data_IF_248901722295
#
_entry.id   IF_248901722295
#
_cell.length_a   1.000
_cell.length_b   1.000
_cell.length_c   1.000
_cell.angle_alpha   90.00
_cell.angle_beta   90.00
_cell.angle_gamma   90.00
#
_symmetry.space_group_name_H-M   'P 1'
#
loop_
_entity.id
_entity.type
_entity.pdbx_description
1 polymer ?
#
# COMPACT_ATOMS: atom_id res chain seq x y z
N UNK A 1 -5.10 -39.29 10.14
CA UNK A 1 -5.44 -38.22 11.16
C UNK A 1 -4.53 -37.92 11.92
N UNK A 2 -3.08 -37.84 11.89
CA UNK A 2 -1.84 -36.99 12.81
C UNK A 2 -1.75 -35.80 12.39
N UNK A 3 -1.60 -35.96 11.11
CA UNK A 3 -1.60 -34.53 9.84
C UNK A 3 -2.80 -33.16 10.38
N UNK A 4 -4.02 -33.69 10.42
CA UNK A 4 -4.74 -33.09 10.57
C UNK A 4 -5.49 -32.73 12.07
N UNK A 5 -4.83 -33.32 12.82
CA UNK A 5 -4.83 -32.96 14.28
C UNK A 5 -3.46 -31.76 15.16
N UNK A 6 -2.30 -31.65 14.67
CA UNK A 6 -1.38 -31.27 14.44
C UNK A 6 -1.53 -29.63 13.91
N UNK A 7 -2.20 -29.69 12.52
CA UNK A 7 -2.76 -28.52 12.05
C UNK A 7 -3.37 -27.78 12.69
N UNK A 8 -4.59 -28.11 13.37
CA UNK A 8 -5.58 -27.20 14.18
C UNK A 8 -4.65 -27.04 15.67
N UNK A 9 -4.05 -27.79 16.68
CA UNK A 9 -3.23 -26.82 17.17
C UNK A 9 -2.19 -26.09 17.16
N UNK A 10 -1.75 -25.89 16.08
CA UNK A 10 -0.94 -24.88 15.06
C UNK A 10 -2.01 -23.56 15.14
N UNK A 11 -2.96 -23.86 14.11
CA UNK A 11 -3.91 -22.65 13.81
C UNK A 11 -4.94 -22.17 15.09
N UNK A 12 -5.25 -23.45 15.77
CA UNK A 12 -5.54 -22.86 17.51
C UNK A 12 -4.68 -21.88 18.54
N UNK A 13 -3.36 -22.48 17.94
CA UNK A 13 -1.90 -21.47 18.97
C UNK A 13 -1.61 -20.36 18.29
N UNK A 14 -1.62 -20.18 17.22
CA UNK A 14 -1.81 -18.86 15.94
C UNK A 14 -2.76 -18.43 16.65
N UNK A 15 -4.01 -18.20 16.59
CA UNK A 15 -5.58 -17.63 17.20
C UNK A 15 -5.28 -16.74 18.57
N UNK A 16 -4.78 -17.62 19.54
CA UNK A 16 -4.44 -17.39 20.76
C UNK A 16 -3.12 -16.67 20.99
N UNK A 17 -2.20 -16.08 20.45
CA UNK A 17 -1.17 -15.77 20.34
C UNK A 17 -1.43 -14.22 19.55
N UNK A 18 -2.54 -14.22 18.36
CA UNK A 18 -2.87 -12.90 18.14
C UNK A 18 -3.94 -12.28 18.70
N UNK A 19 -5.06 -13.31 18.84
CA UNK A 19 -5.73 -12.51 19.92
C UNK A 19 -5.17 -12.27 21.64
N UNK A 20 -4.32 -13.17 21.88
CA UNK A 20 -3.80 -11.95 23.01
C UNK A 20 -2.60 -10.98 23.01
N UNK A 21 -2.31 -10.48 21.51
CA UNK A 21 -1.60 -9.74 21.14
C UNK A 21 -2.96 -8.24 21.09
N UNK A 22 -3.89 -8.42 20.44
CA UNK A 22 -5.04 -7.50 20.38
C UNK A 22 -5.41 -7.24 21.61
N UNK A 23 -5.69 -8.17 22.47
CA UNK A 23 -6.08 -7.92 24.03
C UNK A 23 -4.86 -7.21 24.43
N UNK A 24 -3.49 -7.25 24.36
CA UNK A 24 -2.40 -6.58 24.98
C UNK A 24 -2.71 -5.24 24.21
N UNK A 25 -2.78 -4.76 23.06
CA UNK A 25 -3.05 -3.45 22.50
C UNK A 25 -3.86 -3.04 23.02
N UNK A 26 -5.07 -3.35 23.34
CA UNK A 26 -6.44 -2.98 23.97
C UNK A 26 -6.14 -2.33 25.12
N UNK A 27 -5.15 -2.94 25.96
CA UNK A 27 -4.88 -2.89 27.68
C UNK A 27 -4.13 -1.44 27.90
N UNK A 28 -3.20 -1.67 26.17
CA UNK A 28 -2.73 -0.64 25.83
C UNK A 28 -2.92 0.65 26.33
N UNK A 29 -3.70 1.05 25.49
CA UNK A 29 -5.02 1.86 24.91
C UNK A 29 -5.66 2.11 25.73
N UNK A 30 -6.23 1.42 27.06
CA UNK A 30 -6.65 1.59 27.84
C UNK A 30 -6.25 2.60 29.28
N UNK A 31 -4.43 1.88 29.51
CA UNK A 31 -3.57 2.70 30.10
C UNK A 31 -3.63 4.28 29.39
N UNK A 32 -2.79 3.73 27.99
CA UNK A 32 -2.71 5.47 27.86
C UNK A 32 -3.54 6.81 27.84
N UNK A 33 -5.18 6.45 27.48
CA UNK A 33 -5.91 7.03 27.44
C UNK A 33 -6.52 7.77 29.21
N UNK A 34 -6.22 7.08 30.02
CA UNK A 34 -6.32 7.53 31.55
C UNK A 34 -7.93 8.19 31.60
N UNK A 35 -8.53 7.25 31.00
CA UNK A 35 -10.31 8.21 31.65
C UNK A 35 -10.99 8.61 30.19
N UNK A 36 -9.83 8.80 29.14
CA UNK A 36 -10.55 9.73 28.36
C UNK A 36 -10.90 8.64 26.76
N UNK A 37 -11.28 7.51 27.36
CA UNK A 37 -11.60 5.99 26.66
C UNK A 37 -12.28 6.71 25.06
N UNK A 38 -13.71 6.94 25.05
CA UNK A 38 -14.48 7.55 24.41
C UNK A 38 -14.40 8.39 23.34
N UNK A 39 -13.42 9.63 23.87
CA UNK A 39 -12.62 10.53 23.25
C UNK A 39 -11.46 10.04 22.07
N UNK A 40 -10.75 8.98 22.41
CA UNK A 40 -9.70 8.27 21.92
C UNK A 40 -9.86 7.48 20.84
N UNK A 41 -11.30 6.68 20.99
CA UNK A 41 -11.50 5.67 20.78
C UNK A 41 -11.94 5.90 18.88
N UNK A 42 -12.37 7.40 18.37
CA UNK A 42 -12.71 7.27 17.07
C UNK A 42 -11.12 6.95 16.54
N UNK A 43 -10.49 7.60 17.10
CA UNK A 43 -8.92 7.50 16.27
C UNK A 43 -8.27 5.92 16.04
N UNK A 44 -8.41 5.22 17.58
CA UNK A 44 -8.11 3.96 17.34
C UNK A 44 -9.31 3.14 16.17
N UNK A 45 -10.43 3.34 16.48
CA UNK A 45 -11.17 2.57 15.82
C UNK A 45 -10.87 2.85 13.75
N UNK A 46 -10.85 4.40 13.54
CA UNK A 46 -9.96 4.55 12.35
C UNK A 46 -8.93 3.91 12.02
N UNK A 47 -8.01 3.50 12.54
CA UNK A 47 -6.75 3.10 12.44
C UNK A 47 -6.90 1.61 12.34
N UNK A 48 -7.79 0.88 13.20
CA UNK A 48 -8.42 -0.45 13.02
C UNK A 48 -8.71 -0.54 11.68
N UNK A 49 -9.77 0.06 11.13
CA UNK A 49 -10.24 0.33 9.83
C UNK A 49 -9.77 0.39 8.67
N UNK A 50 -8.57 1.09 9.00
CA UNK A 50 -6.98 1.25 8.31
C UNK A 50 -6.44 0.15 8.03
N UNK A 51 -6.36 -0.31 9.01
CA UNK A 51 -5.24 -1.47 9.04
C UNK A 51 -5.69 -2.60 8.27
N UNK A 52 -6.96 -2.86 8.71
CA UNK A 52 -7.80 -4.21 8.23
C UNK A 52 -7.30 -4.06 6.59
N UNK A 53 -8.54 -2.66 6.38
CA UNK A 53 -8.45 -2.27 4.81
C UNK A 53 -7.06 -2.36 3.79
N UNK A 54 -5.88 -1.92 4.76
CA UNK A 54 -4.86 -1.92 4.06
C UNK A 54 -4.08 -3.51 3.57
N UNK A 55 -4.37 -4.25 4.94
CA UNK A 55 -3.96 -6.08 4.73
C UNK A 55 -4.86 -6.85 3.69
N UNK A 56 -5.93 -6.58 3.62
CA UNK A 56 -7.29 -6.94 2.96
C UNK A 56 -7.65 -6.60 1.55
N UNK A 57 -7.31 -5.26 1.37
CA UNK A 57 -8.12 -4.91 0.43
C UNK A 57 -6.82 -4.31 -0.57
N UNK A 58 -6.12 -4.08 -0.08
CA UNK A 58 -4.90 -2.96 -0.94
C UNK A 58 -3.76 -3.47 -0.97
N UNK A 59 -3.72 -4.66 -0.22
CA UNK A 59 -2.79 -5.60 -0.59
C UNK A 59 -2.85 -6.39 -2.00
N UNK A 60 -4.15 -6.75 -2.96
CA UNK A 60 -3.96 -6.50 -4.01
C UNK A 60 -3.34 -6.16 -5.37
N UNK A 61 -3.25 -4.22 -4.70
CA UNK A 61 -2.20 -3.71 -5.75
C UNK A 61 -0.99 -3.18 -4.81
N UNK A 62 0.19 -3.38 -5.23
CA UNK A 62 1.24 -3.91 -4.23
C UNK A 62 1.38 -1.70 -4.24
N UNK A 63 1.44 -1.12 -5.25
CA UNK A 63 1.66 0.05 -5.48
C UNK A 63 0.86 0.87 -4.30
N UNK A 64 -0.66 0.58 -3.90
CA UNK A 64 -1.40 1.07 -3.05
C UNK A 64 -0.94 1.06 -2.01
N UNK A 65 -0.62 -0.49 -1.90
CA UNK A 65 -0.06 -1.10 -0.13
C UNK A 65 0.75 -0.17 0.07
N UNK A 66 2.44 -0.24 -1.17
CA UNK A 66 3.85 1.00 -0.44
C UNK A 66 2.90 2.07 -0.09
N UNK A 67 2.05 2.79 -1.16
CA UNK A 67 1.86 4.17 -0.96
C UNK A 67 1.27 4.64 0.54
N UNK A 68 -0.02 3.44 0.47
CA UNK A 68 -0.81 3.34 1.90
C UNK A 68 0.41 3.37 3.08
N UNK A 69 1.09 2.86 3.16
CA UNK A 69 2.14 1.64 4.22
C UNK A 69 2.84 3.19 4.47
N UNK A 70 3.51 4.07 3.67
CA UNK A 70 3.74 5.18 3.52
C UNK A 70 3.36 6.61 4.02
N UNK A 71 1.53 6.22 4.11
CA UNK A 71 0.63 7.42 4.30
C UNK A 71 0.25 6.91 5.51
N UNK A 72 0.36 5.69 6.14
CA UNK A 72 0.12 5.28 7.44
C UNK A 72 1.41 6.56 8.55
N UNK A 73 2.58 6.36 7.89
CA UNK A 73 3.66 7.12 8.45
C UNK A 73 3.16 8.77 8.19
N UNK A 74 2.59 9.45 7.20
CA UNK A 74 2.34 10.38 7.13
C UNK A 74 0.97 10.95 7.96
N UNK A 75 0.24 10.26 8.59
CA UNK A 75 -0.95 10.42 8.85
C UNK A 75 -0.38 10.57 10.64
N UNK A 76 0.18 9.12 11.08
CA UNK A 76 0.68 9.38 12.21
C UNK A 76 1.82 10.37 12.75
N UNK A 77 2.80 11.36 11.61
CA UNK A 77 3.70 12.68 12.05
C UNK A 77 2.44 13.68 12.02
N UNK A 78 1.14 13.64 11.15
CA UNK A 78 0.32 14.81 11.29
C UNK A 78 -0.66 14.79 12.94
N UNK A 79 -0.64 13.32 12.87
CA UNK A 79 -1.25 13.06 14.29
C UNK A 79 -0.46 13.94 15.62
N UNK A 80 0.88 13.83 15.56
CA UNK A 80 1.76 14.00 16.42
C UNK A 80 1.97 15.25 16.39
N UNK A 81 1.94 16.16 15.03
CA UNK A 81 1.97 17.63 15.30
C UNK A 81 0.56 17.98 15.81
N UNK A 82 -0.45 17.34 15.47
CA UNK A 82 -2.00 17.75 16.08
C UNK A 82 -1.69 18.06 17.60
N UNK A 83 -1.21 16.28 18.13
CA UNK A 83 -0.71 16.91 19.86
C UNK A 83 0.25 17.95 20.43
N UNK A 84 1.02 17.89 19.78
CA UNK A 84 1.91 18.82 20.04
C UNK A 84 1.90 20.48 20.34
N UNK A 85 0.82 20.28 19.36
CA UNK A 85 0.02 21.52 19.04
C UNK A 85 -0.85 22.29 19.73
N UNK A 86 -1.69 20.71 20.72
CA UNK A 86 -2.41 20.98 21.88
C UNK A 86 -3.70 21.51 20.86
N UNK A 87 -3.87 21.00 19.56
CA UNK A 87 -5.54 21.42 18.51
C UNK A 87 -5.64 19.92 18.90
N UNK A 88 -6.10 18.93 19.33
CA UNK A 88 -6.69 18.11 19.65
C UNK A 88 -6.61 17.88 21.24
N UNK A 89 -7.03 18.00 22.17
CA UNK A 89 -7.25 17.73 23.43
C UNK A 89 -7.15 16.81 23.76
N UNK A 90 -6.88 15.76 23.28
CA UNK A 90 -6.55 14.62 23.82
C UNK A 90 -5.66 13.71 22.70
N UNK A 91 -4.03 13.08 23.19
CA UNK A 91 -3.25 12.32 22.21
C UNK A 91 -3.89 11.36 21.28
N UNK A 92 -3.77 11.93 20.29
CA UNK A 92 -4.61 11.25 18.65
C UNK A 92 -3.27 10.14 18.23
N UNK A 93 -2.26 10.30 18.62
CA UNK A 93 -1.30 9.78 17.61
C UNK A 93 -1.10 8.46 18.55
N UNK A 94 -1.22 8.34 19.39
CA UNK A 94 -1.41 6.84 20.45
C UNK A 94 -2.17 5.97 20.08
N UNK A 95 -3.27 6.60 20.40
CA UNK A 95 -4.36 5.53 19.77
C UNK A 95 -4.70 4.82 18.44
N UNK A 96 -4.08 5.92 17.19
CA UNK A 96 -4.07 6.13 15.89
C UNK A 96 -2.84 4.40 15.67
N UNK A 97 -1.71 4.63 16.30
CA UNK A 97 -0.66 3.71 16.05
C UNK A 97 -1.24 2.03 17.02
N UNK A 98 -1.83 2.33 18.06
CA UNK A 98 -2.13 1.14 18.58
C UNK A 98 -3.36 0.73 17.84
N UNK A 99 -4.00 1.56 16.92
CA UNK A 99 -4.96 0.82 16.16
C UNK A 99 -4.89 0.12 14.84
N UNK A 100 -3.27 0.76 14.10
CA UNK A 100 -3.26 0.72 13.16
C UNK A 100 -2.45 -1.01 13.25
N UNK A 101 -1.62 -1.41 14.49
CA UNK A 101 -1.00 -2.54 14.86
C UNK A 101 -2.19 -3.80 14.99
N UNK A 102 -3.70 -3.23 15.37
CA UNK A 102 -4.87 -4.29 15.94
C UNK A 102 -5.26 -4.62 14.75
N UNK A 103 -5.18 -3.28 14.02
CA UNK A 103 -5.94 -3.51 12.45
C UNK A 103 -4.89 -4.75 11.25
N UNK A 104 -3.61 -3.97 11.20
CA UNK A 104 -2.90 -5.22 10.97
C UNK A 104 -2.65 -6.57 11.17
N UNK A 105 -3.13 -6.66 12.62
CA UNK A 105 -2.94 -8.33 12.68
C UNK A 105 -4.54 -8.70 12.51
N UNK A 106 -5.41 -8.23 12.49
CA UNK A 106 -7.25 -8.50 12.62
C UNK A 106 -7.06 -8.62 10.51
N UNK A 107 -6.43 -7.84 10.08
CA UNK A 107 -6.39 -7.90 8.74
C UNK A 107 -5.25 -8.77 7.94
N UNK A 108 -3.93 -9.07 8.54
CA UNK A 108 -3.29 -10.09 8.18
C UNK A 108 -3.45 -11.24 8.71
N UNK A 109 -3.81 -11.56 9.50
CA UNK A 109 -4.09 -13.22 10.17
C UNK A 109 -5.59 -13.51 9.63
N UNK A 110 -5.57 -14.87 8.86
CA UNK A 110 -6.66 -15.71 9.00
C UNK A 110 -7.47 -16.64 10.03
N UNK A 111 -8.17 -15.35 10.71
CA UNK A 111 -8.94 -15.81 11.55
C UNK A 111 -10.09 -17.31 11.52
N UNK A 112 -10.46 -16.89 10.28
CA UNK A 112 -11.47 -18.28 9.65
C UNK A 112 -11.03 -17.84 7.84
N UNK A 113 -11.25 -18.97 7.17
CA UNK A 113 -11.60 -19.24 5.79
C UNK A 113 -9.75 -18.85 5.16
N UNK A 114 -9.72 -19.23 3.79
CA UNK A 114 -8.53 -19.42 3.10
C UNK A 114 -7.66 -17.84 3.12
N UNK A 115 -6.17 -17.89 3.22
CA UNK A 115 -5.42 -16.96 2.80
C UNK A 115 -5.68 -15.93 2.48
N UNK A 116 -5.52 -14.55 2.82
CA UNK A 116 -5.43 -13.44 1.95
C UNK A 116 -4.14 -13.44 1.18
N UNK A 117 -4.52 -13.56 0.05
CA UNK A 117 -3.43 -13.95 -1.05
C UNK A 117 -3.63 -15.24 -1.76
N UNK A 118 -3.92 -15.97 -1.32
CA UNK A 118 -4.04 -17.42 -2.24
C UNK A 118 -4.51 -16.71 -3.50
N UNK A 119 -5.23 -15.79 -3.91
CA UNK A 119 -5.46 -15.99 -5.20
C UNK A 119 -5.05 -15.12 -6.14
N UNK A 120 -3.59 -15.02 -5.41
CA UNK A 120 -1.68 -14.97 -6.69
C UNK A 120 -1.54 -15.99 -7.21
N UNK A 121 -2.92 -17.16 -7.41
CA UNK A 121 -2.56 -17.90 -8.52
C UNK A 121 -3.22 -17.62 -9.57
N UNK A 122 -2.06 -16.68 -10.46
CA UNK A 122 -2.66 -17.09 -12.38
C UNK A 122 -3.27 -15.32 -13.05
N UNK A 123 -2.21 -14.46 -12.64
CA UNK A 123 -2.76 -13.62 -13.87
C UNK A 123 -3.09 -14.53 -15.19
N UNK A 124 -4.21 -14.84 -15.31
CA UNK A 124 -4.44 -15.09 -16.82
C UNK A 124 -3.90 -13.82 -18.19
N UNK A 125 -3.25 -14.63 -18.58
CA UNK A 125 -2.74 -13.37 -19.69
C UNK A 125 -3.82 -12.74 -20.72
N UNK A 126 -4.05 -11.44 -20.25
CA UNK A 126 -4.83 -10.88 -21.18
C UNK A 126 -4.14 -10.65 -22.87
N UNK A 127 -5.11 -10.88 -23.97
CA UNK A 127 -4.62 -10.52 -25.19
C UNK A 127 -4.03 -9.44 -25.37
N UNK A 128 -3.30 -8.39 -26.27
CA UNK A 128 -3.45 -7.06 -26.01
C UNK A 128 -4.92 -6.38 -27.07
N UNK A 129 -4.66 -5.55 -26.99
CA UNK A 129 -5.91 -4.72 -27.56
C UNK A 129 -5.32 -4.32 -28.88
N UNK A 130 -6.11 -4.27 -29.96
CA UNK A 130 -6.02 -4.48 -31.57
C UNK A 130 -4.91 -2.71 -31.21
N UNK A 131 -5.01 -2.20 -30.52
CA UNK A 131 -4.13 -1.01 -30.03
C UNK A 131 -2.81 -0.98 -29.78
N UNK A 132 -2.54 -2.20 -29.41
CA UNK A 132 -1.48 -2.77 -28.54
C UNK A 132 -1.19 -2.35 -27.01
N UNK A 133 -2.56 -2.08 -26.62
CA UNK A 133 -2.81 -2.10 -25.34
C UNK A 133 -3.19 -2.91 -23.85
N UNK A 134 -3.29 -3.25 -23.06
CA UNK A 134 -3.79 -3.92 -22.43
C UNK A 134 -4.73 -3.43 -21.30
N UNK A 135 -6.15 -3.65 -21.29
CA UNK A 135 -7.47 -3.02 -20.38
C UNK A 135 -6.69 -3.48 -19.43
N UNK A 136 -6.65 -1.85 -18.29
CA UNK A 136 -6.38 -1.96 -17.03
C UNK A 136 -7.50 -2.71 -16.65
N UNK A 137 -6.80 -3.13 -15.29
CA UNK A 137 -8.07 -3.95 -13.99
C UNK A 137 -8.94 -2.75 -13.11
N UNK A 138 -10.25 -2.54 -13.74
CA UNK A 138 -10.89 -1.58 -13.34
C UNK A 138 -11.17 -1.67 -11.70
N UNK A 139 -11.01 -2.65 -11.17
CA UNK A 139 -11.11 -3.13 -9.43
C UNK A 139 -9.88 -2.29 -8.94
N UNK A 140 -8.74 -2.47 -9.50
CA UNK A 140 -7.35 -1.77 -8.82
C UNK A 140 -7.45 -0.42 -9.31
N UNK A 141 -7.81 0.25 -10.09
CA UNK A 141 -8.26 1.78 -10.20
C UNK A 141 -9.29 2.39 -9.21
N UNK A 142 -10.48 1.49 -9.10
CA UNK A 142 -11.37 1.90 -7.95
C UNK A 142 -10.44 2.13 -6.79
N UNK A 143 -10.05 0.40 -6.25
CA UNK A 143 -9.23 0.49 -4.91
C UNK A 143 -7.91 1.82 -4.44
N UNK A 144 -7.17 2.14 -6.01
CA UNK A 144 -6.54 3.48 -5.71
C UNK A 144 -6.78 4.88 -5.68
N UNK A 145 -7.95 4.64 -6.46
CA UNK A 145 -9.52 6.27 -6.84
C UNK A 145 -9.68 6.18 -5.14
N UNK A 146 -10.19 4.96 -4.30
CA UNK A 146 -10.25 5.06 -3.19
C UNK A 146 -9.39 5.79 -2.33
N UNK A 147 -8.58 4.92 -2.14
CA UNK A 147 -6.99 5.36 -1.37
C UNK A 147 -7.00 6.95 -1.54
N UNK A 148 -6.73 7.10 -2.98
CA UNK A 148 -6.27 9.07 -3.06
C UNK A 148 -7.44 9.67 -2.45
N UNK A 149 -8.51 9.43 -2.88
CA UNK A 149 -9.65 10.26 -2.41
C UNK A 149 -9.89 10.60 -0.42
N UNK A 150 -9.77 9.42 0.12
CA UNK A 150 -9.27 9.18 1.66
C UNK A 150 -8.23 10.05 1.87
N UNK A 151 -7.08 9.93 0.82
CA UNK A 151 -5.74 10.89 1.86
C UNK A 151 -6.06 12.12 1.33
N UNK A 152 -6.31 12.96 -0.04
CA UNK A 152 -6.81 13.96 -0.19
C UNK A 152 -7.72 14.49 0.85
N UNK A 153 -9.01 13.68 1.64
CA UNK A 153 -9.99 13.84 2.79
C UNK A 153 -8.95 14.01 4.02
N UNK A 154 -8.28 13.17 4.11
CA UNK A 154 -7.57 13.36 5.56
C UNK A 154 -6.35 14.93 5.31
N UNK A 155 -5.78 15.05 3.94
CA UNK A 155 -4.69 15.98 3.98
C UNK A 155 -5.76 17.51 4.18
N UNK A 156 -6.70 17.17 3.26
CA UNK A 156 -7.32 18.59 3.50
C UNK A 156 -7.80 18.71 5.14
N UNK A 157 -8.20 18.09 5.95
CA UNK A 157 -8.50 17.98 7.54
C UNK A 157 -7.67 18.35 8.41
N UNK A 158 -6.02 17.83 7.96
CA UNK A 158 -5.01 18.29 8.54
C UNK A 158 -4.75 19.48 8.41
N UNK A 159 -4.51 20.03 6.85
CA UNK A 159 -3.90 21.05 6.68
C UNK A 159 -5.14 22.10 7.30
N UNK A 160 -6.83 22.08 7.32
CA UNK A 160 -7.56 22.88 8.36
C UNK A 160 -7.09 23.26 9.68
N UNK A 161 -6.77 21.66 10.16
CA UNK A 161 -6.67 22.09 11.80
C UNK A 161 -5.40 22.65 12.24
N UNK A 162 -4.54 22.31 11.27
CA UNK A 162 -2.65 22.56 11.46
C UNK A 162 -2.40 24.38 11.29
N UNK A 163 -3.66 24.96 10.14
CA UNK A 163 -2.98 26.46 9.53
C UNK A 163 -3.51 27.42 10.65
N UNK A 164 -2.71 28.04 11.18
CA UNK A 164 -2.76 29.41 11.88
C UNK A 164 -4.00 30.23 11.63
N UNK A 165 -4.16 30.68 10.44
CA UNK A 165 -4.97 31.62 9.33
C UNK A 165 -5.58 30.98 8.01
N UNK A 166 -5.97 31.88 7.26
CA UNK A 166 -6.96 31.55 6.30
C UNK A 166 -6.00 31.86 5.11
N UNK A 167 -4.98 32.68 5.37
CA UNK A 167 -3.89 32.56 4.15
C UNK A 167 -3.20 31.92 4.56
N UNK A 168 -2.80 30.65 5.60
CA UNK A 168 -1.61 29.98 5.56
C UNK A 168 -2.72 28.35 5.12
N UNK A 169 -3.72 28.31 5.51
CA UNK A 169 -4.60 27.38 5.01
C UNK A 169 -4.73 27.16 3.21
N UNK A 170 -5.14 28.37 2.63
CA UNK A 170 -5.29 28.71 1.49
C UNK A 170 -3.50 28.31 0.50
N UNK A 171 -2.11 28.78 1.26
CA UNK A 171 -1.00 28.16 0.84
C UNK A 171 -0.90 26.89 1.03
N UNK A 172 -1.62 25.95 2.14
CA UNK A 172 -1.32 24.58 2.16
C UNK A 172 -2.08 23.88 1.64
N UNK A 173 -3.14 24.25 0.97
CA UNK A 173 -4.04 23.71 0.17
C UNK A 173 -3.65 24.16 -1.28
N UNK A 174 -2.87 25.08 -1.54
CA UNK A 174 -2.22 25.03 -3.06
C UNK A 174 -1.11 24.22 -3.31
N UNK A 175 -0.11 23.90 -2.03
CA UNK A 175 0.62 23.02 -1.81
C UNK A 175 0.38 21.67 -2.29
N UNK A 176 -0.72 20.86 -1.35
CA UNK A 176 -1.40 19.91 -1.44
C UNK A 176 -1.59 19.30 -2.97
N UNK A 177 -2.61 20.15 -3.25
CA UNK A 177 -2.86 19.74 -5.04
C UNK A 177 -1.91 20.17 -5.94
N UNK A 178 -0.89 21.02 -5.99
CA UNK A 178 0.32 21.42 -6.23
C UNK A 178 1.33 19.70 -6.34
N UNK A 179 1.60 19.10 -4.93
CA UNK A 179 2.02 18.01 -4.84
C UNK A 179 1.13 17.02 -5.36
N UNK A 180 0.04 16.87 -5.26
CA UNK A 180 -1.28 15.77 -5.67
C UNK A 180 -0.98 15.92 -7.43
N UNK A 181 -1.03 17.47 -7.71
CA UNK A 181 -0.95 17.12 -9.80
C UNK A 181 0.99 16.66 -10.21
N UNK A 182 1.77 17.04 -9.48
CA UNK A 182 3.49 16.80 -9.60
C UNK A 182 3.51 14.90 -8.89
N UNK A 183 2.63 14.29 -8.15
CA UNK A 183 2.58 12.76 -8.08
C UNK A 183 1.87 12.47 -8.78
N UNK A 184 0.73 12.91 -9.54
CA UNK A 184 -0.07 12.15 -10.65
C UNK A 184 0.91 12.37 -12.33
N UNK A 185 1.37 13.38 -12.67
CA UNK A 185 2.27 13.39 -13.76
C UNK A 185 3.51 12.63 -13.27
N UNK A 186 3.97 12.51 -12.19
CA UNK A 186 5.22 11.73 -12.54
C UNK A 186 4.74 10.20 -12.83
N UNK A 187 3.90 9.60 -12.37
CA UNK A 187 3.47 8.43 -13.16
C UNK A 187 2.45 8.30 -13.94
N UNK A 188 1.30 9.37 -14.75
CA UNK A 188 1.02 8.76 -15.36
C UNK A 188 1.81 9.04 -17.16
N UNK A 189 2.93 9.72 -16.68
CA UNK A 189 4.17 10.21 -17.92
C UNK A 189 4.94 9.03 -17.85
N UNK A 190 5.46 8.54 -19.03
CA UNK A 190 6.15 7.31 -19.42
C UNK A 190 7.69 8.25 -19.56
N UNK A 191 8.68 8.75 -18.16
CA UNK A 191 9.35 8.94 -18.04
C UNK A 191 10.37 8.10 -18.02
N UNK A 192 11.76 8.16 -18.72
CA UNK A 192 13.12 7.24 -18.31
C UNK A 192 13.08 6.71 -16.98
N UNK A 193 13.54 6.01 -16.88
CA UNK A 193 13.76 5.31 -15.08
C UNK A 193 14.35 6.14 -14.78
N UNK A 194 15.64 6.98 -15.30
CA UNK A 194 16.74 7.66 -14.74
C UNK A 194 16.11 8.78 -14.33
N UNK A 195 15.16 9.69 -15.35
CA UNK A 195 14.65 10.66 -14.51
C UNK A 195 13.68 10.76 -13.42
N UNK A 196 12.68 9.49 -13.61
CA UNK A 196 11.71 9.24 -12.52
C UNK A 196 12.45 9.12 -11.20
N UNK A 197 13.50 8.30 -11.18
CA UNK A 197 14.51 7.95 -9.99
C UNK A 197 14.82 9.66 -9.09
N UNK A 198 15.43 10.47 -10.01
CA UNK A 198 15.88 11.79 -9.58
C UNK A 198 15.31 12.29 -8.93
N UNK A 199 13.73 12.29 -9.87
CA UNK A 199 12.08 13.33 -9.78
C UNK A 199 11.83 12.65 -8.12
N UNK A 200 12.16 11.17 -7.99
CA UNK A 200 11.39 11.06 -6.91
C UNK A 200 11.86 11.16 -5.70
N UNK A 201 13.69 11.26 -6.25
CA UNK A 201 14.35 12.26 -4.99
C UNK A 201 13.99 13.11 -4.50
N UNK A 202 13.45 14.25 -5.29
CA UNK A 202 12.62 15.19 -4.97
C UNK A 202 11.63 15.11 -3.93
N UNK A 203 10.83 14.26 -3.56
CA UNK A 203 9.88 13.93 -2.27
C UNK A 203 10.61 14.23 -1.33
N UNK A 204 11.39 13.24 -0.74
CA UNK A 204 12.18 13.56 0.85
C UNK A 204 12.78 15.09 0.84
N UNK A 205 13.10 15.15 -0.06
CA UNK A 205 14.08 16.99 -0.57
C UNK A 205 13.19 18.33 -0.42
N UNK A 206 12.28 18.21 -0.64
CA UNK A 206 11.05 18.87 -0.52
C UNK A 206 10.41 19.07 0.79
N UNK A 207 10.01 17.75 1.28
CA UNK A 207 9.74 17.50 2.37
C UNK A 207 10.94 17.89 3.58
N UNK A 208 11.91 17.68 3.52
CA UNK A 208 12.85 18.63 4.38
C UNK A 208 12.84 20.06 4.38
N UNK A 209 13.04 20.34 3.23
CA UNK A 209 12.68 22.00 3.26
C UNK A 209 11.59 22.65 3.42
N UNK A 210 10.48 21.92 3.20
CA UNK A 210 9.10 22.46 3.99
C UNK A 210 9.21 22.31 5.97
N UNK A 211 10.18 21.39 6.07
CA UNK A 211 10.23 21.24 7.81
C UNK A 211 10.55 22.33 8.01
N UNK A 212 11.91 22.58 7.29
CA UNK A 212 12.61 24.09 7.50
C UNK A 212 11.44 24.86 7.37
N UNK A 213 11.20 25.44 6.37
CA UNK A 213 10.11 26.53 6.24
C UNK A 213 9.05 26.98 7.41
N UNK A 214 8.03 25.62 6.96
CA UNK A 214 7.14 25.22 8.13
C UNK A 214 7.38 25.38 9.55
N UNK A 215 8.81 25.37 9.97
CA UNK A 215 9.25 25.21 11.25
C UNK A 215 9.13 26.80 11.21
N UNK A 216 10.08 27.60 10.34
CA UNK A 216 10.38 29.18 10.28
C UNK A 216 9.21 30.44 10.54
N UNK A 217 8.18 29.57 9.96
CA UNK A 217 6.87 30.64 9.46
C UNK A 217 5.92 30.24 10.11
N UNK A 218 6.16 29.27 11.39
CA UNK A 218 5.25 28.22 12.10
C UNK A 218 4.27 27.80 11.65
N UNK A 219 4.09 27.44 10.05
CA UNK A 219 3.12 26.66 9.12
C UNK A 219 3.36 25.38 8.99
N UNK A 220 3.11 24.31 10.30
CA UNK A 220 3.31 23.22 10.58
C UNK A 220 2.42 22.52 9.38
N UNK A 221 1.63 23.16 8.41
CA UNK A 221 0.63 22.31 8.10
C UNK A 221 1.35 21.58 6.44
N UNK A 222 2.59 22.66 6.28
CA UNK A 222 2.92 22.46 5.25
C UNK A 222 3.54 20.83 4.67
N UNK A 223 4.60 20.55 5.36
CA UNK A 223 5.29 19.55 4.99
C UNK A 223 4.13 18.48 5.27
N UNK A 224 3.25 18.36 5.94
CA UNK A 224 1.83 17.17 5.36
C UNK A 224 0.85 17.41 4.30
N UNK A 225 0.69 18.99 3.85
CA UNK A 225 0.51 18.87 2.60
C UNK A 225 1.30 18.47 1.56
N UNK A 226 2.46 18.38 1.78
CA UNK A 226 3.20 17.99 0.37
C UNK A 226 3.67 16.52 0.45
N UNK A 227 3.53 15.97 1.44
CA UNK A 227 3.68 14.30 1.85
C UNK A 227 2.27 13.53 1.09
N UNK A 228 1.14 14.14 1.71
CA UNK A 228 -0.12 13.49 1.74
C UNK A 228 -0.38 13.73 -0.03
N UNK A 229 -0.60 15.27 -0.62
CA UNK A 229 -0.61 15.32 -1.73
C UNK A 229 0.27 14.64 -2.90
N UNK A 230 1.61 14.60 -2.66
CA UNK A 230 2.63 13.36 -3.28
C UNK A 230 1.60 12.20 -3.74
N UNK A 231 1.55 11.86 -2.22
CA UNK A 231 1.23 10.62 -1.87
C UNK A 231 -0.03 10.03 -2.91
N UNK A 232 -1.02 10.89 -2.49
CA UNK A 232 -2.46 11.02 -3.34
C UNK A 232 -2.43 10.80 -4.83
N UNK A 233 -1.46 11.91 -5.43
CA UNK A 233 -1.00 11.76 -6.84
C UNK A 233 -0.35 10.28 -7.33
N UNK A 234 0.46 10.15 -6.56
CA UNK A 234 0.93 8.89 -6.91
C UNK A 234 0.10 7.57 -6.98
N UNK A 235 -1.31 7.06 -6.30
CA UNK A 235 -2.16 6.34 -6.67
C UNK A 235 -2.83 6.60 -7.71
N UNK A 236 -3.72 8.14 -8.33
CA UNK A 236 -3.88 8.27 -9.27
C UNK A 236 -3.56 8.31 -10.43
N UNK A 237 -2.21 8.57 -10.49
CA UNK A 237 -1.09 8.94 -11.65
C UNK A 237 -1.16 7.19 -11.94
N UNK A 238 -1.44 6.77 -11.86
CA UNK A 238 -1.31 4.69 -12.50
C UNK A 238 -1.44 4.67 -13.74
N UNK A 239 -1.42 3.87 -14.29
CA UNK A 239 -1.61 3.43 -15.66
C UNK A 239 -3.11 2.36 -15.53
N UNK A 240 -3.48 1.94 -14.45
CA UNK A 240 -4.80 1.18 -14.20
C UNK A 240 -6.21 1.97 -14.69
N UNK A 241 -6.19 2.96 -14.56
CA UNK A 241 -7.07 3.74 -15.77
C UNK A 241 -7.33 3.98 -17.18
N UNK A 242 -6.51 3.40 -17.58
CA UNK A 242 -5.78 3.61 -19.20
C UNK A 242 -5.07 2.25 -20.16
N UNK A 243 -4.58 1.50 -19.12
CA UNK A 243 -3.96 -0.02 -19.43
C UNK A 243 -2.59 0.20 -20.00
N UNK A 244 -1.48 -0.88 -19.49
CA UNK A 244 -0.19 -0.54 -19.87
C UNK A 244 -0.19 -0.85 -21.81
N UNK A 245 0.36 0.19 -22.20
CA UNK A 245 0.93 -0.19 -23.23
C UNK A 245 2.21 -1.08 -23.65
N UNK A 246 2.06 -1.77 -24.60
CA UNK A 246 3.54 -2.97 -24.71
C UNK A 246 4.74 -2.08 -24.96
N UNK A 247 5.74 -2.96 -24.37
CA UNK A 247 7.34 -1.92 -24.02
C UNK A 247 7.13 -0.64 -23.42
N UNK A 248 5.88 -0.16 -23.02
CA UNK A 248 6.27 0.55 -21.86
C UNK A 248 6.96 0.25 -20.51
N UNK A 249 8.15 1.17 -20.13
CA UNK A 249 8.48 0.95 -18.66
C UNK A 249 7.44 0.88 -17.48
N UNK A 250 7.79 -0.22 -16.59
CA UNK A 250 6.42 -1.02 -15.83
C UNK A 250 6.69 0.06 -14.43
N UNK A 251 5.56 1.22 -13.40
CA UNK A 251 6.34 1.37 -12.29
C UNK A 251 6.54 0.73 -11.76
N UNK A 252 8.00 0.97 -10.68
CA UNK A 252 8.60 0.76 -9.99
C UNK A 252 8.36 -0.08 -8.78
N UNK A 253 6.90 -0.44 -8.74
CA UNK A 253 6.16 -1.18 -7.92
C UNK A 253 5.55 -2.01 -8.36
N UNK A 254 5.55 -2.27 -9.31
CA UNK A 254 5.18 -3.66 -10.55
C UNK A 254 6.28 -4.49 -9.82
N UNK A 255 5.83 -5.32 -9.13
CA UNK A 255 6.54 -6.93 -8.57
C UNK A 255 6.65 -7.38 -9.97
N UNK A 256 8.14 -7.36 -10.24
CA UNK A 256 8.50 -8.89 -11.51
C UNK A 256 7.89 -10.07 -11.50
N UNK A 257 6.39 -9.91 -11.78
CA UNK A 257 5.68 -11.52 -12.14
C UNK A 257 7.20 -12.29 -12.78
N UNK A 258 7.36 -13.09 -11.88
CA UNK A 258 8.75 -14.26 -12.00
C UNK A 258 8.25 -14.49 -13.65
N UNK A 259 8.98 -14.05 -14.39
CA UNK A 259 8.94 -14.49 -16.10
C UNK A 259 9.49 -15.85 -16.00
N UNK A 260 8.25 -16.69 -16.34
CA UNK A 260 9.02 -17.93 -15.86
C UNK A 260 9.96 -18.21 -17.03
N UNK A 261 11.31 -18.41 -17.14
CA UNK A 261 12.08 -18.48 -18.32
C UNK A 261 11.49 -19.85 -18.68
N UNK A 262 11.33 -19.40 -20.05
CA UNK A 262 10.45 -20.63 -20.76
C UNK A 262 11.77 -21.64 -20.68
N UNK A 263 12.19 -22.80 -20.01
CA UNK A 263 13.02 -24.06 -20.34
C UNK A 263 12.99 -24.32 -21.53
N UNK A 264 13.87 -23.46 -22.62
CA UNK A 264 13.71 -24.20 -23.86
C UNK A 264 13.75 -25.83 -23.77
N UNK A 265 12.64 -26.46 -23.99
CA UNK A 265 12.37 -27.43 -24.02
C UNK A 265 13.50 -28.15 -25.39
N UNK A 266 14.60 -28.67 -24.86
CA UNK A 266 15.21 -29.41 -25.90
C UNK A 266 14.59 -30.00 -26.97
N UNK A 267 15.05 -29.81 -28.29
CA UNK A 267 14.36 -30.63 -28.92
C UNK A 267 14.79 -32.25 -28.60
N UNK A 268 14.09 -33.16 -28.93
CA UNK A 268 14.48 -34.21 -28.93
C UNK A 268 15.64 -34.82 -29.55
N UNK A 269 16.52 -34.82 -29.53
CA UNK A 269 17.72 -35.64 -30.89
C UNK A 269 17.18 -36.90 -31.06
N UNK A 270 17.19 -37.03 -32.51
CA UNK A 270 16.88 -38.35 -32.57
C UNK A 270 18.02 -38.93 -32.73
N UNK A 271 18.18 -39.99 -31.88
CA UNK A 271 19.24 -40.99 -32.19
C UNK A 271 17.95 -42.29 -31.81
N UNK A 272 17.57 -43.67 -33.12
CA UNK A 272 19.27 -44.01 -33.78
C UNK A 272 18.99 -45.54 -33.39
N UNK A 273 18.33 -46.55 -34.25
CA UNK A 273 18.41 -47.98 -34.46
C UNK A 273 18.08 -49.16 -33.34
N UNK A 274 17.44 -49.42 -33.34
CA UNK A 274 17.79 -51.48 -33.34
C UNK A 274 16.61 -51.76 -34.43
N UNK A 275 17.08 -52.14 -35.73
CA UNK A 275 18.29 -53.52 -36.52
C UNK A 275 17.15 -54.07 -35.48
N UNK A 276 16.11 -54.94 -36.41
CA UNK A 276 15.52 -55.92 -36.27
C UNK A 276 16.04 -57.18 -37.48
N UNK A 277 17.50 -57.75 -36.90
CA UNK A 277 18.35 -58.83 -37.22
C UNK A 277 17.04 -59.49 -37.28
N UNK A 278 17.55 -60.88 -38.35
CA UNK A 278 17.05 -62.43 -38.35
C UNK A 278 17.39 -63.18 -37.43
N UNK A 279 17.00 -64.10 -36.42
CA UNK A 279 17.60 -65.35 -36.14
C UNK A 279 16.80 -66.47 -37.06
N UNK A 280 17.83 -67.33 -37.90
CA UNK A 280 17.13 -68.69 -38.12
C UNK A 280 17.50 -69.82 -37.38
N UNK A 281 16.19 -71.18 -37.57
CA UNK A 281 16.57 -72.38 -37.35
C UNK A 281 15.89 -73.15 -36.40
N UNK A 282 14.69 -73.70 -36.59
CA UNK A 282 14.84 -74.88 -36.73
C UNK A 282 14.71 -76.10 -35.62
N UNK A 283 13.06 -76.44 -35.57
CA UNK A 283 12.67 -77.72 -35.78
C UNK A 283 11.39 -78.40 -36.41
#
# INVERSE_FOLDING_TARGET
MAKSVLKRLDQSGGRLFYGGMIALMLGLFAWLTRGRIVEAAPFLAAAVVYGVLLYRVVSVSVRAFTVMSWAHLAIFYALTSLDVAGKVGIPASGPWFIGFIIGGIAGGYTWSGPRAGTEFRQAKRRKPEADGSFGGSGWLAVVNGLCALALLGFGTATVMLLSPTAAATATALTLLFGAFAAGWALFRFSLPVTVRSWLLLGIPVGLFVLLFVGGAMEQMALPHAWVIGVLAGILTGGRYWTGDRLGAPRPPFAVRGRRRQRKRRRPAQAHGRTARAEVPAGK
#
